data_IF_325032377709
#
_entry.id   IF_325032377709
#
_cell.length_a   1.000
_cell.length_b   1.000
_cell.length_c   1.000
_cell.angle_alpha   90.00
_cell.angle_beta   90.00
_cell.angle_gamma   90.00
#
_symmetry.space_group_name_H-M   'P 1'
#
loop_
_entity.id
_entity.type
_entity.pdbx_description
1 polymer ?
#
# COMPACT_ATOMS: atom_id res chain seq x y z
N UNK A 1 47.17 -9.55 66.07
CA UNK A 1 46.98 -9.67 64.38
C UNK A 1 45.52 -9.66 63.66
N UNK A 2 45.32 -8.79 63.43
CA UNK A 2 44.00 -8.60 62.68
C UNK A 2 43.92 -8.50 61.09
N UNK A 3 43.22 -9.72 60.70
CA UNK A 3 43.38 -10.25 59.37
C UNK A 3 41.78 -9.49 58.89
N UNK A 4 42.28 -8.16 58.18
CA UNK A 4 41.66 -7.82 57.35
C UNK A 4 41.03 -8.53 55.62
N UNK A 5 39.60 -9.18 55.76
CA UNK A 5 38.70 -9.92 54.84
C UNK A 5 38.61 -8.44 53.79
N UNK A 6 39.27 -8.72 52.12
CA UNK A 6 39.04 -7.63 51.30
C UNK A 6 37.31 -8.16 50.46
N UNK A 7 36.22 -8.21 50.64
CA UNK A 7 34.84 -8.20 49.59
C UNK A 7 34.99 -7.50 48.76
N UNK A 8 35.97 -8.20 47.61
CA UNK A 8 35.46 -7.56 46.24
C UNK A 8 33.76 -7.57 46.08
N UNK A 9 32.97 -6.66 45.97
CA UNK A 9 31.65 -6.38 45.29
C UNK A 9 32.09 -6.52 43.76
N UNK A 10 31.63 -7.25 43.10
CA UNK A 10 31.11 -7.70 41.80
C UNK A 10 30.38 -7.01 41.16
N UNK A 11 30.09 -5.62 40.88
CA UNK A 11 29.17 -4.83 40.27
C UNK A 11 28.81 -5.50 38.91
N UNK A 12 27.94 -6.42 38.23
CA UNK A 12 27.86 -7.04 37.37
C UNK A 12 26.96 -5.60 36.76
N UNK A 13 27.21 -4.95 36.01
CA UNK A 13 26.45 -4.18 34.87
C UNK A 13 25.70 -4.80 34.12
N UNK A 14 24.45 -5.11 34.30
CA UNK A 14 23.08 -5.38 33.00
C UNK A 14 23.04 -4.50 32.73
N UNK A 15 23.53 -4.11 31.63
CA UNK A 15 23.20 -3.09 30.35
C UNK A 15 21.79 -3.58 29.70
N UNK A 16 20.77 -3.60 30.41
CA UNK A 16 19.39 -3.71 29.82
C UNK A 16 19.25 -2.95 28.58
N UNK A 17 19.96 -3.51 27.31
CA UNK A 17 18.93 -2.69 26.03
C UNK A 17 17.57 -2.74 26.16
N UNK A 18 17.15 -1.86 26.63
CA UNK A 18 15.87 -1.17 26.10
C UNK A 18 15.52 -1.16 24.92
N UNK A 19 15.00 -1.95 23.82
CA UNK A 19 14.54 -1.36 22.71
C UNK A 19 13.44 -0.90 23.27
N UNK A 20 13.29 -0.03 22.45
CA UNK A 20 12.65 1.50 22.64
C UNK A 20 11.68 1.00 21.42
N UNK A 21 10.60 0.05 21.72
CA UNK A 21 9.75 0.01 20.86
C UNK A 21 8.89 1.15 20.77
N UNK A 22 9.20 1.81 20.33
CA UNK A 22 8.51 2.81 19.69
C UNK A 22 6.72 2.59 19.62
N UNK A 23 5.77 3.14 19.73
CA UNK A 23 4.63 3.19 19.70
C UNK A 23 4.58 3.17 18.05
N UNK A 24 4.35 2.57 17.17
CA UNK A 24 3.61 2.59 16.15
C UNK A 24 2.00 3.56 15.59
N UNK A 25 2.84 5.22 15.89
CA UNK A 25 1.08 5.80 16.14
C UNK A 25 0.17 5.19 14.78
N UNK A 26 -1.07 5.02 15.65
CA UNK A 26 -2.41 4.33 14.36
C UNK A 26 -2.25 5.20 13.75
N UNK A 27 -1.62 4.95 12.50
CA UNK A 27 -2.26 5.81 11.12
C UNK A 27 -3.82 6.20 11.03
N UNK A 28 -4.24 7.59 11.71
CA UNK A 28 -5.68 7.91 11.60
C UNK A 28 -5.82 8.42 10.25
N UNK A 29 -7.27 8.12 9.83
CA UNK A 29 -7.78 8.61 8.63
C UNK A 29 -7.05 8.06 7.60
N UNK A 30 -7.14 8.39 5.35
CA UNK A 30 -6.55 7.87 4.50
C UNK A 30 -5.96 9.12 4.16
N UNK A 31 -5.10 8.57 3.29
CA UNK A 31 -4.27 9.64 2.10
C UNK A 31 -4.88 10.39 1.02
N UNK A 32 -6.52 9.94 1.22
CA UNK A 32 -7.50 10.34 0.06
C UNK A 32 -8.47 11.25 1.00
N UNK A 33 -8.12 11.84 2.47
CA UNK A 33 -8.99 12.67 3.01
C UNK A 33 -8.73 13.43 2.37
N UNK A 34 -9.65 14.73 2.59
CA UNK A 34 -9.66 16.40 2.17
C UNK A 34 -8.51 16.77 3.37
N UNK A 35 -7.87 17.38 2.91
CA UNK A 35 -6.41 17.99 3.16
C UNK A 35 -5.39 17.30 3.16
N UNK A 36 -5.28 16.36 3.13
CA UNK A 36 -4.67 14.90 3.21
C UNK A 36 -3.50 15.12 2.02
N UNK A 37 -3.94 15.69 0.95
CA UNK A 37 -3.11 15.05 -0.22
C UNK A 37 -3.10 17.16 -0.93
N UNK A 38 -2.11 17.14 -1.93
CA UNK A 38 -2.12 18.33 -2.84
C UNK A 38 -3.06 18.47 -3.73
N UNK A 39 -4.32 19.29 -3.85
CA UNK A 39 -4.87 19.29 -4.75
C UNK A 39 -4.47 20.28 -6.06
N UNK A 40 -3.29 21.40 -5.49
CA UNK A 40 -3.43 22.45 -6.83
C UNK A 40 -2.12 21.48 -7.40
N UNK A 41 -1.36 20.68 -7.00
CA UNK A 41 -0.29 19.65 -7.19
C UNK A 41 -1.09 19.13 -9.11
N UNK A 42 -2.52 18.34 -8.54
CA UNK A 42 -3.19 18.08 -9.57
C UNK A 42 -3.19 19.03 -10.81
N UNK A 43 -3.78 20.20 -10.35
CA UNK A 43 -4.35 20.82 -11.44
C UNK A 43 -3.04 21.45 -12.18
N UNK A 44 -1.89 21.87 -11.70
CA UNK A 44 -1.20 22.30 -12.28
C UNK A 44 0.22 21.07 -13.34
N UNK A 45 -0.28 19.69 -12.81
CA UNK A 45 0.29 19.00 -13.54
C UNK A 45 -0.36 17.90 -14.37
N UNK A 46 -1.58 18.19 -14.50
CA UNK A 46 -2.78 17.01 -15.47
C UNK A 46 -2.26 17.08 -16.46
N UNK A 47 -1.84 18.27 -17.46
CA UNK A 47 -1.42 18.57 -18.63
C UNK A 47 -0.29 17.75 -19.20
N UNK A 48 0.91 17.82 -18.38
CA UNK A 48 1.80 17.28 -18.53
C UNK A 48 2.07 15.74 -18.35
N UNK A 49 3.14 15.44 -19.79
CA UNK A 49 3.49 14.37 -20.60
C UNK A 49 3.87 13.47 -19.08
N UNK A 50 5.09 14.22 -18.67
CA UNK A 50 6.02 13.70 -17.29
C UNK A 50 5.43 14.46 -15.84
N UNK A 51 4.49 13.62 -14.98
CA UNK A 51 4.19 14.79 -14.00
C UNK A 51 5.55 14.57 -12.56
N UNK A 52 6.17 14.96 -12.24
CA UNK A 52 6.59 15.02 -11.18
C UNK A 52 6.09 15.02 -9.92
N UNK A 53 6.62 13.83 -8.93
CA UNK A 53 6.59 13.79 -6.77
C UNK A 53 7.51 13.54 -6.87
N UNK A 54 7.24 14.70 -5.96
CA UNK A 54 8.74 14.82 -4.28
C UNK A 54 8.42 15.03 -3.23
N UNK A 55 6.68 15.29 -2.97
CA UNK A 55 6.61 15.48 -1.74
C UNK A 55 5.59 13.78 -1.42
N UNK A 56 4.91 13.31 0.15
CA UNK A 56 3.77 12.38 0.41
C UNK A 56 2.57 12.96 -0.26
N UNK A 57 2.06 14.24 -0.07
CA UNK A 57 1.03 14.79 -0.63
C UNK A 57 0.73 14.72 -1.81
N UNK A 58 1.66 15.10 -2.72
CA UNK A 58 1.73 15.31 -4.45
C UNK A 58 1.31 13.84 -4.88
N UNK A 59 2.08 12.60 -4.09
CA UNK A 59 1.87 11.42 -4.12
C UNK A 59 0.10 10.88 -3.85
N UNK A 60 -0.32 11.65 -2.88
CA UNK A 60 -1.74 10.63 -2.70
C UNK A 60 -2.53 12.02 -3.46
N UNK A 61 -2.22 13.11 -3.99
CA UNK A 61 -3.17 13.79 -4.62
C UNK A 61 -2.99 12.84 -6.38
N UNK A 62 -2.08 12.52 -6.76
CA UNK A 62 -2.07 11.21 -7.98
C UNK A 62 -2.70 9.89 -7.94
N UNK A 63 -2.84 9.37 -6.19
CA UNK A 63 -3.89 8.31 -6.40
C UNK A 63 -4.84 8.40 -6.41
N UNK A 64 -5.22 10.29 -5.55
CA UNK A 64 -7.15 10.54 -5.33
C UNK A 64 -7.78 10.66 -6.65
N UNK A 65 -6.16 11.22 -7.54
CA UNK A 65 -6.77 11.01 -9.11
C UNK A 65 -7.64 10.12 -9.76
N UNK A 66 -6.57 8.81 -9.42
CA UNK A 66 -7.02 7.61 -9.85
C UNK A 66 -8.86 7.22 -9.33
N UNK A 67 -8.66 7.31 -8.34
CA UNK A 67 -9.87 6.89 -7.51
C UNK A 67 -11.02 7.60 -8.13
N UNK A 68 -10.95 9.49 -7.97
CA UNK A 68 -11.64 10.02 -7.86
C UNK A 68 -12.68 10.37 -9.55
N UNK A 69 -11.41 10.46 -10.77
CA UNK A 69 -11.86 10.65 -11.93
C UNK A 69 -11.67 9.33 -13.09
N UNK A 70 -11.14 8.26 -12.64
CA UNK A 70 -10.87 6.97 -12.98
C UNK A 70 -9.62 7.36 -14.28
N UNK A 71 -9.12 8.37 -13.96
CA UNK A 71 -7.56 8.61 -14.80
C UNK A 71 -7.01 7.69 -14.88
N UNK A 72 -6.60 6.99 -15.92
CA UNK A 72 -6.10 6.00 -16.05
C UNK A 72 -4.23 6.04 -16.57
N UNK A 73 -3.99 7.34 -16.84
CA UNK A 73 -2.96 8.01 -16.99
C UNK A 73 -2.44 7.16 -18.49
N UNK A 74 -3.07 6.98 -19.08
CA UNK A 74 -2.41 6.35 -20.70
C UNK A 74 -1.61 7.64 -20.95
N UNK A 75 -0.04 7.17 -21.67
CA UNK A 75 0.81 7.58 -22.53
C UNK A 75 1.81 8.06 -21.67
N UNK A 76 1.45 8.99 -19.87
CA UNK A 76 2.03 9.24 -19.15
C UNK A 76 3.19 8.88 -18.45
N UNK A 77 4.18 9.75 -18.00
CA UNK A 77 4.85 8.88 -17.20
C UNK A 77 4.82 9.80 -15.65
N UNK A 78 4.19 9.27 -14.81
CA UNK A 78 4.97 9.83 -12.87
C UNK A 78 6.16 9.28 -12.72
N UNK A 79 7.00 10.02 -11.79
CA UNK A 79 8.17 9.85 -11.65
C UNK A 79 8.18 10.47 -10.42
N UNK A 80 9.31 9.74 -9.60
CA UNK A 80 9.54 10.43 -8.04
C UNK A 80 10.88 10.89 -8.10
N UNK A 81 10.56 11.86 -7.49
CA UNK A 81 12.17 12.89 -8.05
C UNK A 81 12.41 12.89 -6.14
N UNK A 82 12.28 12.32 -5.25
CA UNK A 82 12.89 12.28 -3.82
C UNK A 82 12.26 11.15 -3.04
N UNK A 83 12.68 10.41 -2.09
CA UNK A 83 12.08 9.63 -1.10
C UNK A 83 11.07 9.68 -0.60
N UNK A 84 9.69 8.97 -0.72
CA UNK A 84 8.42 9.39 0.05
C UNK A 84 8.01 8.80 1.02
N UNK A 85 7.92 9.38 2.46
CA UNK A 85 7.60 8.91 3.10
C UNK A 85 5.59 8.91 4.08
N UNK A 86 5.59 7.62 3.45
CA UNK A 86 3.77 7.62 3.61
C UNK A 86 3.29 7.38 4.95
N UNK A 87 3.98 7.29 5.85
CA UNK A 87 3.80 6.73 7.33
C UNK A 87 2.21 7.96 7.88
N UNK A 88 2.21 8.91 7.34
CA UNK A 88 1.34 9.63 7.85
C UNK A 88 0.20 9.41 7.83
N UNK A 89 -0.54 8.68 6.95
CA UNK A 89 -1.89 7.94 6.73
C UNK A 89 -1.96 6.89 6.07
N UNK A 90 -3.25 6.06 6.02
CA UNK A 90 -3.33 4.47 5.00
C UNK A 90 -3.58 4.96 3.55
N UNK A 91 -2.96 4.29 3.24
CA UNK A 91 -3.43 4.30 1.30
C UNK A 91 -4.51 3.38 1.60
N UNK A 92 -5.81 3.91 0.85
CA UNK A 92 -6.60 3.23 0.47
C UNK A 92 -6.06 2.99 -1.07
N UNK A 93 -6.42 1.09 -1.10
CA UNK A 93 -6.25 1.14 -3.02
C UNK A 93 -6.65 2.03 -3.95
N UNK A 94 -5.97 2.32 -4.80
CA UNK A 94 -6.95 3.57 -6.06
C UNK A 94 -7.31 1.84 -6.48
N UNK A 95 -8.94 2.61 -6.55
CA UNK A 95 -10.01 1.88 -7.47
C UNK A 95 -11.21 2.73 -8.07
N UNK A 96 -11.20 2.20 -9.10
CA UNK A 96 -12.74 3.16 -9.68
C UNK A 96 -13.68 2.38 -9.59
N UNK A 97 -14.69 2.35 -8.36
CA UNK A 97 -15.83 1.66 -8.32
C UNK A 97 -16.80 1.52 -9.62
N UNK A 98 -17.18 2.90 -10.21
CA UNK A 98 -17.92 3.10 -11.64
C UNK A 98 -17.70 2.54 -12.66
N UNK A 99 -16.10 2.45 -13.48
CA UNK A 99 -15.50 2.36 -14.09
C UNK A 99 -14.21 1.44 -14.51
N UNK A 100 -13.80 0.46 -13.69
CA UNK A 100 -12.83 -0.31 -13.24
C UNK A 100 -11.44 0.88 -13.52
N UNK A 101 -11.10 1.13 -12.42
CA UNK A 101 -10.09 2.45 -12.57
C UNK A 101 -8.92 1.09 -13.09
N UNK A 102 -7.53 1.38 -13.67
CA UNK A 102 -6.31 0.97 -13.70
C UNK A 102 -5.41 2.11 -13.83
N UNK A 103 -3.84 1.76 -13.83
CA UNK A 103 -3.35 2.37 -14.59
C UNK A 103 -2.46 2.17 -15.33
N UNK A 104 -2.13 2.92 -16.88
CA UNK A 104 -1.77 2.26 -17.82
C UNK A 104 -0.87 3.05 -18.14
N UNK A 105 0.16 4.09 -17.51
CA UNK A 105 1.59 4.69 -17.92
C UNK A 105 2.48 4.38 -17.64
N UNK A 106 3.36 5.04 -17.64
CA UNK A 106 4.52 4.66 -16.91
C UNK A 106 4.77 4.91 -15.41
N UNK A 107 5.22 4.17 -14.65
CA UNK A 107 5.38 4.68 -12.86
C UNK A 107 7.03 4.38 -12.76
N UNK A 108 7.57 5.76 -12.74
CA UNK A 108 9.21 5.74 -12.91
C UNK A 108 9.73 6.03 -11.21
N UNK A 109 10.17 4.98 -10.45
CA UNK A 109 10.76 5.31 -9.12
C UNK A 109 11.82 5.94 -9.10
N UNK A 110 12.65 6.28 -10.29
CA UNK A 110 14.12 6.89 -10.87
C UNK A 110 15.14 6.87 -9.06
N UNK A 111 14.84 5.42 -8.46
CA UNK A 111 15.75 4.96 -7.73
C UNK A 111 15.51 5.63 -6.27
N UNK A 112 14.22 6.30 -5.93
CA UNK A 112 14.09 6.59 -4.81
C UNK A 112 12.97 5.28 -4.05
N UNK A 113 12.97 5.37 -3.20
CA UNK A 113 12.18 4.21 -2.34
C UNK A 113 10.68 5.36 -1.73
N UNK A 114 10.03 4.55 -1.33
CA UNK A 114 8.39 4.51 -0.72
C UNK A 114 8.73 4.02 0.47
N UNK A 115 8.33 4.44 2.07
CA UNK A 115 9.00 4.07 2.91
C UNK A 115 7.09 4.46 3.67
N UNK A 116 7.14 3.71 4.48
CA UNK A 116 5.96 3.56 5.73
C UNK A 116 4.61 3.35 5.10
N UNK A 117 4.33 3.16 3.89
CA UNK A 117 3.20 2.90 3.24
C UNK A 117 2.43 1.29 4.15
N UNK A 118 1.08 1.90 4.56
CA UNK A 118 0.45 1.09 5.14
C UNK A 118 -0.58 1.79 4.01
N UNK A 119 -0.91 -0.01 3.53
CA UNK A 119 -2.10 -0.17 2.58
C UNK A 119 -2.67 -0.96 3.29
N UNK A 120 -4.44 -0.26 2.85
CA UNK A 120 -5.60 -0.94 3.28
C UNK A 120 -6.67 -1.42 2.11
N UNK A 121 -7.06 -2.38 1.47
CA UNK A 121 -8.09 -2.86 1.04
C UNK A 121 -8.83 -1.95 0.64
N UNK A 122 -9.87 -1.17 -0.58
CA UNK A 122 -10.91 -1.25 -1.39
C UNK A 122 -11.89 -2.41 -1.43
N UNK A 123 -12.94 -1.91 -1.44
CA UNK A 123 -14.32 -2.52 -2.22
C UNK A 123 -14.63 -2.38 -3.09
N UNK A 124 -14.79 -3.11 -4.12
CA UNK A 124 -15.82 -2.85 -5.17
C UNK A 124 -16.79 -4.16 -5.23
N UNK A 125 -17.91 -3.38 -5.49
CA UNK A 125 -19.57 -4.38 -5.45
C UNK A 125 -19.86 -4.74 -4.22
N UNK A 126 -21.08 -5.14 -4.00
CA UNK A 126 -21.74 -5.95 -2.75
C UNK A 126 -22.94 -4.87 -2.55
N UNK A 127 -23.88 -4.34 -3.42
CA UNK A 127 -25.05 -3.59 -3.22
C UNK A 127 -25.99 -5.34 -2.74
N UNK A 128 -27.07 -4.91 -2.27
CA UNK A 128 -27.86 -5.85 -1.79
C UNK A 128 -28.47 -7.08 -2.96
N UNK A 129 -28.37 -6.52 -4.11
CA UNK A 129 -28.59 -7.48 -5.19
C UNK A 129 -27.38 -8.18 -5.81
N UNK A 130 -25.95 -7.55 -5.56
CA UNK A 130 -24.50 -8.53 -5.99
C UNK A 130 -24.08 -9.73 -5.77
N UNK A 131 -23.92 -10.67 -6.04
CA UNK A 131 -23.74 -11.76 -5.91
C UNK A 131 -21.94 -11.97 -5.94
N UNK A 132 -21.41 -10.80 -5.65
CA UNK A 132 -20.14 -10.82 -6.27
C UNK A 132 -19.58 -9.77 -5.44
N UNK A 133 -18.73 -9.68 -5.17
CA UNK A 133 -17.61 -8.80 -4.05
C UNK A 133 -16.21 -8.86 -4.59
N UNK A 134 -15.68 -8.09 -4.95
CA UNK A 134 -14.57 -7.68 -4.82
C UNK A 134 -13.56 -6.64 -4.04
N UNK A 135 -12.30 -7.45 -3.72
CA UNK A 135 -12.01 -6.64 -2.56
C UNK A 135 -10.14 -6.81 -3.06
N UNK A 136 -9.70 -5.47 -3.54
CA UNK A 136 -8.37 -5.38 -4.09
C UNK A 136 -7.48 -4.49 -2.64
N UNK A 137 -6.17 -5.04 -2.91
CA UNK A 137 -5.44 -4.36 -1.87
C UNK A 137 -3.88 -4.53 -2.54
N UNK A 138 -3.78 -3.12 -2.76
CA UNK A 138 -1.85 -2.81 -3.46
C UNK A 138 -1.81 -1.24 -3.54
N UNK A 139 -0.94 -1.45 -3.84
CA UNK A 139 -0.08 0.03 -4.44
C UNK A 139 -1.21 0.70 -5.57
N UNK A 140 -1.34 -0.57 -6.41
CA UNK A 140 -2.18 0.05 -7.26
C UNK A 140 -3.22 -1.05 -6.81
N UNK A 141 -4.72 -0.36 -7.48
CA UNK A 141 -5.41 -1.76 -7.56
C UNK A 141 -5.29 -2.58 -9.09
N UNK A 142 -5.04 -2.19 -9.88
CA UNK A 142 -5.26 -2.92 -11.32
C UNK A 142 -4.15 -1.95 -12.13
N UNK A 143 -3.22 -2.96 -12.48
CA UNK A 143 -2.27 -2.34 -13.52
C UNK A 143 -2.72 -3.00 -14.96
N UNK A 144 -2.78 -2.18 -16.54
CA UNK A 144 -3.14 -2.44 -17.21
C UNK A 144 -1.79 -2.21 -18.59
N UNK A 145 -1.35 -2.85 -19.81
CA UNK A 145 -0.33 -2.03 -20.44
C UNK A 145 0.41 -1.65 -19.34
N UNK A 146 0.94 -1.39 -18.53
CA UNK A 146 1.33 -0.46 -17.69
C UNK A 146 2.82 -1.24 -17.66
N UNK A 147 3.78 0.04 -17.56
CA UNK A 147 5.53 -0.07 -16.81
C UNK A 147 5.76 0.78 -15.63
N UNK A 148 6.08 -0.49 -14.60
CA UNK A 148 6.68 -0.14 -13.50
C UNK A 148 7.90 -0.35 -13.27
N UNK A 149 8.64 0.55 -13.18
CA UNK A 149 10.06 0.49 -12.96
C UNK A 149 11.14 1.29 -11.98
N UNK A 150 12.12 0.92 -11.74
CA UNK A 150 12.92 1.57 -10.55
C UNK A 150 12.20 2.30 -9.00
N UNK A 151 11.31 0.98 -8.93
CA UNK A 151 10.43 1.67 -7.71
C UNK A 151 11.24 0.74 -6.38
N UNK A 152 11.54 1.19 -5.25
CA UNK A 152 11.50 0.24 -4.07
C UNK A 152 10.29 0.57 -2.97
N UNK A 153 10.27 -0.58 -2.87
CA UNK A 153 9.10 -0.15 -1.59
C UNK A 153 9.99 -1.13 -0.18
N UNK A 154 9.98 -0.19 0.59
CA UNK A 154 11.11 -0.63 1.96
C UNK A 154 10.27 -1.93 3.32
N UNK A 155 11.11 -2.16 3.89
CA UNK A 155 10.40 -3.38 4.91
C UNK A 155 9.40 -2.05 5.75
N UNK A 156 9.62 -0.94 5.60
CA UNK A 156 8.16 -0.49 6.55
C UNK A 156 6.78 -0.22 6.29
N UNK A 157 7.44 -0.68 4.98
CA UNK A 157 5.70 -0.75 3.81
C UNK A 157 4.99 -1.93 4.19
N UNK A 158 3.51 -1.69 3.99
CA UNK A 158 2.88 -3.22 4.33
C UNK A 158 1.09 -2.83 3.61
N UNK A 159 1.06 -4.48 3.32
CA UNK A 159 -0.35 -4.28 2.77
C UNK A 159 -1.29 -4.82 3.86
N UNK A 160 -2.10 -4.42 4.69
CA UNK A 160 -3.01 -4.82 5.94
C UNK A 160 -4.66 -4.95 5.43
N UNK A 161 -4.56 -6.40 5.42
CA UNK A 161 -6.07 -7.09 4.99
C UNK A 161 -6.64 -7.45 6.34
N UNK A 162 -7.43 -6.58 6.48
CA UNK A 162 -8.33 -6.68 8.23
C UNK A 162 -9.50 -8.06 8.37
N UNK A 163 -9.53 -8.16 9.11
CA UNK A 163 -10.35 -9.61 9.80
C UNK A 163 -11.71 -9.27 8.68
N UNK A 164 -12.10 -10.05 7.40
CA UNK A 164 -13.31 -10.09 6.67
C UNK A 164 -14.54 -10.93 7.29
N UNK A 165 -15.80 -10.33 7.43
CA UNK A 165 -16.93 -11.31 7.44
C UNK A 165 -17.61 -10.80 5.92
N UNK A 166 -18.12 -12.73 5.26
CA UNK A 166 -18.73 -12.58 4.01
C UNK A 166 -19.81 -12.74 5.04
N UNK A 167 -20.72 -11.88 4.93
CA UNK A 167 -22.42 -11.82 5.35
C UNK A 167 -22.77 -12.11 4.13
N UNK A 168 -22.59 -11.83 3.29
CA UNK A 168 -23.32 -11.94 2.12
C UNK A 168 -23.45 -13.70 1.23
N UNK A 169 -24.70 -13.67 0.52
CA UNK A 169 -24.69 -15.08 -0.41
C UNK A 169 -23.86 -14.97 -1.83
N UNK A 170 -22.76 -13.88 -1.53
CA UNK A 170 -22.17 -14.12 -3.17
C UNK A 170 -20.61 -14.70 -2.96
N UNK A 171 -20.31 -14.24 -4.09
CA UNK A 171 -18.81 -14.95 -4.07
C UNK A 171 -17.68 -13.54 -4.08
N UNK A 172 -16.72 -13.75 -3.52
CA UNK A 172 -15.55 -13.23 -2.46
C UNK A 172 -14.31 -13.18 -3.82
N UNK A 173 -14.11 -12.31 -4.39
CA UNK A 173 -12.88 -12.24 -5.16
C UNK A 173 -11.94 -11.44 -4.27
N UNK A 174 -10.77 -11.93 -3.58
CA UNK A 174 -10.24 -10.98 -3.10
C UNK A 174 -8.46 -11.07 -3.41
N UNK A 175 -8.16 -10.19 -3.90
CA UNK A 175 -6.81 -9.90 -4.53
C UNK A 175 -5.94 -9.12 -3.79
N UNK A 176 -4.60 -9.90 -3.29
CA UNK A 176 -3.56 -8.38 -2.78
C UNK A 176 -2.13 -8.59 -3.38
N UNK A 177 -1.61 -7.65 -3.19
CA UNK A 177 0.12 -7.30 -4.02
C UNK A 177 0.48 -6.16 -3.32
N UNK A 178 1.56 -6.23 -2.69
CA UNK A 178 2.07 -5.02 -2.10
C UNK A 178 1.99 -3.78 -3.35
N UNK A 179 2.87 -4.05 -4.59
CA UNK A 179 2.83 -2.97 -5.65
C UNK A 179 1.22 -3.33 -6.66
N UNK A 180 1.03 -3.99 -7.24
CA UNK A 180 -0.53 -3.83 -8.04
C UNK A 180 -1.07 -5.54 -7.62
N UNK A 181 -2.72 -5.50 -7.16
CA UNK A 181 -3.53 -6.19 -6.70
C UNK A 181 -3.76 -7.29 -8.20
N UNK A 182 -3.87 -6.45 -9.04
CA UNK A 182 -3.77 -7.19 -10.37
C UNK A 182 -3.01 -6.59 -11.71
N UNK A 183 -2.76 -7.40 -12.38
CA UNK A 183 -2.02 -7.03 -13.80
C UNK A 183 -2.52 -7.70 -14.87
N UNK A 184 -3.19 -6.91 -15.84
CA UNK A 184 -3.62 -7.03 -17.15
C UNK A 184 -3.02 -7.10 -18.56
N UNK A 185 -3.07 -7.39 -20.05
CA UNK A 185 -2.41 -7.40 -20.73
C UNK A 185 -0.40 -7.34 -20.33
N UNK A 186 -0.19 -6.09 -21.55
CA UNK A 186 1.83 -6.27 -21.50
C UNK A 186 2.29 -5.49 -20.33
N UNK A 187 2.03 -5.77 -19.26
CA UNK A 187 2.50 -5.25 -17.68
C UNK A 187 3.88 -5.89 -17.59
N UNK A 188 4.98 -4.51 -17.34
CA UNK A 188 6.02 -4.84 -17.31
C UNK A 188 6.91 -3.94 -15.82
N UNK A 189 7.18 -4.89 -15.29
CA UNK A 189 8.10 -4.93 -13.60
C UNK A 189 9.66 -4.77 -13.93
N UNK A 190 10.51 -3.26 -13.69
CA UNK A 190 11.21 -3.89 -14.35
C UNK A 190 12.54 -2.60 -13.26
N UNK A 191 13.46 -3.63 -12.62
CA UNK A 191 14.17 -3.38 -11.45
C UNK A 191 13.76 -2.67 -10.30
N UNK A 192 12.09 -3.53 -9.99
CA UNK A 192 11.85 -2.81 -8.59
C UNK A 192 12.23 -3.82 -7.56
N UNK A 193 12.39 -2.98 -6.59
CA UNK A 193 12.93 -3.78 -5.21
C UNK A 193 11.44 -3.72 -4.13
N UNK A 194 10.78 -4.74 -3.71
CA UNK A 194 9.77 -5.27 -2.62
C UNK A 194 10.79 -5.75 -1.79
N UNK A 195 10.17 -4.92 -0.62
CA UNK A 195 10.60 -5.59 0.90
C UNK A 195 8.73 -5.22 1.75
N UNK A 196 7.77 -4.81 1.29
CA UNK A 196 7.01 -4.77 1.87
C UNK A 196 6.05 -6.15 2.45
N UNK A 197 5.30 -6.01 3.64
CA UNK A 197 5.10 -7.18 4.30
C UNK A 197 3.65 -7.11 3.87
N UNK A 198 2.49 -8.74 3.80
CA UNK A 198 1.65 -8.49 3.77
C UNK A 198 1.07 -9.00 5.08
N UNK A 199 0.22 -8.73 5.68
CA UNK A 199 -0.45 -8.94 6.70
C UNK A 199 -1.57 -9.63 6.81
N UNK A 200 -2.22 -10.51 6.66
CA UNK A 200 -3.73 -10.85 6.70
C UNK A 200 -4.03 -11.78 7.80
N UNK A 201 -5.42 -11.36 7.84
CA UNK A 201 -5.96 -11.99 9.19
C UNK A 201 -7.24 -13.11 8.02
N UNK A 202 -7.33 -13.77 9.03
CA UNK A 202 -8.24 -15.24 8.12
C UNK A 202 -9.55 -14.56 7.57
N UNK A 203 -10.18 -14.84 6.46
CA UNK A 203 -11.87 -14.81 6.15
C UNK A 203 -12.23 -15.76 6.86
N UNK A 204 -13.34 -14.99 7.47
CA UNK A 204 -14.17 -16.30 8.22
C UNK A 204 -15.56 -16.44 7.22
N UNK A 205 -15.92 -17.08 7.04
CA UNK A 205 -17.20 -17.35 6.38
C UNK A 205 -18.16 -17.48 6.87
N UNK A 206 -19.90 -17.06 6.88
CA UNK A 206 -20.69 -17.61 7.73
C UNK A 206 -21.92 -17.64 6.79
N UNK A 207 -22.30 -18.66 6.67
CA UNK A 207 -23.59 -19.28 5.53
C UNK A 207 -22.70 -20.51 4.19
N UNK A 208 -24.02 -20.79 3.84
CA UNK A 208 -23.73 -22.40 3.22
C UNK A 208 -22.98 -21.70 1.51
N UNK A 209 -22.00 -22.89 1.14
CA UNK A 209 -21.87 -22.48 -0.46
C UNK A 209 -22.04 -21.57 -1.07
N UNK A 210 -20.34 -20.88 -1.05
CA UNK A 210 -20.03 -19.84 -2.26
C UNK A 210 -18.74 -19.86 -1.97
N UNK A 211 -17.84 -19.31 -2.77
CA UNK A 211 -16.57 -19.67 -3.34
C UNK A 211 -15.51 -18.42 -3.44
N UNK A 212 -14.51 -18.44 -2.38
CA UNK A 212 -13.34 -17.62 -1.99
C UNK A 212 -12.26 -17.72 -2.94
N UNK A 213 -12.26 -16.64 -3.93
CA UNK A 213 -10.87 -17.38 -4.89
C UNK A 213 -9.91 -15.88 -3.91
N UNK A 214 -9.22 -16.54 -3.56
CA UNK A 214 -7.96 -15.88 -2.81
C UNK A 214 -6.38 -15.42 -3.28
N UNK A 215 -6.12 -14.51 -4.29
CA UNK A 215 -4.87 -14.65 -4.71
C UNK A 215 -4.07 -13.42 -4.10
N UNK A 216 -2.59 -14.10 -3.55
CA UNK A 216 -1.46 -13.25 -3.06
C UNK A 216 -0.45 -13.24 -4.06
N UNK A 217 0.02 -12.04 -3.81
CA UNK A 217 1.30 -12.42 -4.28
C UNK A 217 2.47 -11.39 -3.84
N UNK A 218 3.73 -11.63 -3.92
CA UNK A 218 4.43 -10.65 -3.35
C UNK A 218 4.64 -10.07 -5.05
N UNK A 219 5.52 -9.15 -5.64
CA UNK A 219 6.07 -8.60 -6.91
C UNK A 219 6.94 -9.70 -7.44
N UNK A 220 6.34 -10.33 -8.05
CA UNK A 220 6.73 -11.14 -8.59
C UNK A 220 8.08 -10.63 -9.65
N UNK A 221 9.17 -10.89 -9.07
CA UNK A 221 10.34 -9.91 -10.13
C UNK A 221 10.63 -11.29 -10.86
#
# INVERSE_FOLDING_TARGET
>A
MKRIAYRFFLIVLLSVLAVEVFPVSAQEGSWFDEGNYDEEWLDKNFDNDVMIISTPEEFAAWGAAMNRWSWNYPDKTVRLAADIDMSAHKWITPVNEQFGGYFSGVFDGDGYTISGLTVVPAEEGGGYDDDYKRVVAGLFGTVRGAEIRDLTLDETCRVEVPEMYSFYYGNLDLKIGTIAASAEGDVRFIRCVNRADIVTTPVLRTGDSHEIVCSVSGLVA
#
